data_IF_423837216093
#
_entry.id   IF_423837216093
#
_cell.length_a   1.000
_cell.length_b   1.000
_cell.length_c   1.000
_cell.angle_alpha   90.00
_cell.angle_beta   90.00
_cell.angle_gamma   90.00
#
_symmetry.space_group_name_H-M   'P 1'
#
loop_
_entity.id
_entity.type
_entity.pdbx_description
1 polymer ?
#
# COMPACT_ATOMS: atom_id res chain seq x y z
N UNK A 1 10.54 1.60 -17.91
CA UNK A 1 11.59 0.79 -16.83
C UNK A 1 10.36 0.87 -15.90
N UNK A 2 10.45 -0.71 -15.01
CA UNK A 2 9.06 -1.28 -14.77
C UNK A 2 9.22 -0.35 -13.43
N UNK A 3 8.26 -0.34 -13.10
CA UNK A 3 7.63 0.51 -11.37
C UNK A 3 8.72 -0.46 -10.19
N UNK A 4 9.03 -1.42 -10.31
CA UNK A 4 9.33 -1.62 -8.94
C UNK A 4 11.20 -1.41 -9.14
N UNK A 5 11.82 -1.14 -10.42
CA UNK A 5 13.30 -0.60 -10.22
C UNK A 5 13.37 0.98 -10.06
N UNK A 6 12.42 1.75 -9.96
CA UNK A 6 12.80 2.84 -9.37
C UNK A 6 13.06 2.80 -7.96
N UNK A 7 13.72 3.68 -7.82
CA UNK A 7 14.91 4.52 -6.56
C UNK A 7 14.13 5.58 -6.08
N UNK A 8 13.86 6.89 -6.76
CA UNK A 8 12.87 7.95 -6.68
C UNK A 8 12.70 8.66 -7.82
N UNK A 9 11.47 9.14 -7.91
CA UNK A 9 10.89 10.12 -8.87
C UNK A 9 9.59 11.09 -8.38
N UNK A 10 9.79 11.99 -8.98
CA UNK A 10 8.57 13.11 -9.38
C UNK A 10 7.80 12.69 -10.47
N UNK A 11 6.61 12.98 -8.58
CA UNK A 11 4.95 12.86 -9.97
C UNK A 11 5.55 14.21 -11.00
N UNK A 12 4.41 13.85 -12.17
CA UNK A 12 3.97 14.67 -13.51
C UNK A 12 3.63 16.32 -12.67
N UNK A 13 4.41 17.43 -13.03
CA UNK A 13 3.56 18.25 -13.09
C UNK A 13 2.66 18.94 -14.33
N UNK A 14 1.47 18.79 -14.31
CA UNK A 14 0.43 18.96 -15.23
C UNK A 14 -0.83 19.44 -13.99
N UNK A 15 -1.78 20.58 -15.01
CA UNK A 15 -3.11 20.51 -14.75
C UNK A 15 -3.62 19.07 -14.95
N UNK A 16 -4.36 18.69 -13.99
CA UNK A 16 -5.45 17.56 -14.04
C UNK A 16 -7.23 17.77 -13.62
N UNK A 17 -7.82 17.77 -14.56
CA UNK A 17 -9.16 17.32 -14.83
C UNK A 17 -9.90 16.67 -13.57
N UNK A 18 -10.91 16.79 -12.93
CA UNK A 18 -11.63 15.61 -12.46
C UNK A 18 -12.38 14.42 -13.37
N UNK A 19 -12.02 14.47 -14.41
CA UNK A 19 -12.33 13.55 -15.34
C UNK A 19 -10.88 13.01 -15.70
N UNK A 20 -10.11 13.09 -15.62
CA UNK A 20 -8.84 12.61 -15.81
C UNK A 20 -8.39 12.05 -14.61
N UNK A 21 -8.77 12.37 -13.79
CA UNK A 21 -8.24 11.96 -12.30
C UNK A 21 -9.35 10.77 -12.03
N UNK A 22 -10.26 10.86 -12.50
CA UNK A 22 -11.54 9.60 -12.53
C UNK A 22 -10.87 8.73 -13.36
N UNK A 23 -10.36 8.88 -14.74
CA UNK A 23 -9.75 7.89 -15.72
C UNK A 23 -8.41 7.52 -15.38
N UNK A 24 -7.85 8.31 -14.40
CA UNK A 24 -6.53 7.40 -13.90
C UNK A 24 -6.90 6.27 -12.50
N UNK A 25 -7.79 6.96 -11.73
CA UNK A 25 -8.03 5.97 -10.67
C UNK A 25 -8.89 4.17 -11.22
N UNK A 26 -9.88 4.63 -12.12
CA UNK A 26 -10.24 3.79 -12.90
C UNK A 26 -9.93 2.49 -13.82
N UNK A 27 -8.47 2.90 -14.46
CA UNK A 27 -7.34 2.14 -14.56
C UNK A 27 -6.57 1.32 -13.98
N UNK A 28 -6.23 2.40 -12.39
CA UNK A 28 -5.58 1.30 -11.48
C UNK A 28 -6.00 0.62 -10.96
N UNK A 29 -7.09 0.33 -10.75
CA UNK A 29 -8.35 -0.78 -10.16
C UNK A 29 -9.13 -1.51 -11.20
N UNK A 30 -8.58 -1.57 -12.67
CA UNK A 30 -9.63 -2.15 -13.84
C UNK A 30 -8.87 -3.89 -14.19
N UNK A 31 -9.84 -4.96 -14.14
CA UNK A 31 -9.37 -6.20 -13.94
C UNK A 31 -8.50 -6.14 -14.93
N UNK A 32 -8.05 -5.37 -15.96
CA UNK A 32 -7.07 -5.53 -17.37
C UNK A 32 -5.74 -5.86 -17.11
N UNK A 33 -5.21 -5.38 -16.08
CA UNK A 33 -3.93 -5.21 -15.46
C UNK A 33 -3.63 -6.73 -15.05
N UNK A 34 -2.70 -7.35 -15.26
CA UNK A 34 -2.50 -8.53 -14.58
C UNK A 34 -1.76 -8.55 -13.03
N UNK A 35 -2.32 -8.69 -12.52
CA UNK A 35 -1.48 -8.36 -10.69
C UNK A 35 -0.91 -9.73 -10.22
N UNK A 36 -0.04 -10.10 -9.94
CA UNK A 36 0.90 -11.58 -9.22
C UNK A 36 0.27 -10.59 -7.57
N UNK A 37 0.26 -10.14 -6.90
CA UNK A 37 -0.28 -9.69 -5.82
C UNK A 37 -1.46 -8.58 -5.53
N UNK A 38 -2.08 -8.88 -3.89
CA UNK A 38 -2.59 -8.09 -3.90
C UNK A 38 -2.08 -6.37 -3.02
N UNK A 39 -0.80 -6.57 -3.32
CA UNK A 39 -0.21 -5.54 -2.65
C UNK A 39 0.05 -3.93 -3.04
N UNK A 40 -0.91 -3.65 -4.49
CA UNK A 40 -1.00 -2.40 -4.41
C UNK A 40 -2.48 -2.12 -4.08
N UNK A 41 -3.40 -2.47 -4.05
CA UNK A 41 -4.73 -2.39 -3.13
C UNK A 41 -4.25 -2.00 -1.86
N UNK A 42 -3.60 -2.82 -1.09
CA UNK A 42 -3.43 -2.05 0.28
C UNK A 42 -2.83 -1.27 0.92
N UNK A 43 -1.52 -0.82 -0.24
CA UNK A 43 -0.60 0.31 -0.08
C UNK A 43 -1.52 1.26 -0.28
N UNK A 44 -2.26 1.38 -1.48
CA UNK A 44 -3.30 2.44 -2.41
C UNK A 44 -4.75 3.48 -0.74
N UNK A 45 -4.37 1.66 -0.41
CA UNK A 45 -5.59 2.24 1.02
C UNK A 45 -4.98 2.51 2.21
N UNK A 46 -3.64 2.06 2.57
CA UNK A 46 -2.83 2.69 3.19
C UNK A 46 -2.37 3.75 3.45
N UNK A 47 -2.45 4.70 2.09
CA UNK A 47 -2.21 6.03 1.72
C UNK A 47 -3.46 6.73 1.78
N UNK A 48 -4.51 6.62 1.42
CA UNK A 48 -5.83 6.88 1.84
C UNK A 48 -6.71 7.03 3.49
N UNK A 49 -5.93 5.72 3.96
CA UNK A 49 -6.57 5.89 5.47
C UNK A 49 -5.54 7.11 6.13
N UNK A 50 -4.19 7.33 5.33
CA UNK A 50 -3.19 7.99 6.11
C UNK A 50 -3.45 10.14 5.64
N UNK A 51 -4.13 9.91 4.47
CA UNK A 51 -4.06 11.20 3.81
C UNK A 51 -4.74 12.54 5.15
N UNK A 52 -4.84 12.52 6.12
CA UNK A 52 -4.89 13.60 7.09
C UNK A 52 -4.36 13.19 7.93
N UNK A 53 -2.76 12.93 7.55
CA UNK A 53 -2.06 12.46 8.77
C UNK A 53 -0.82 12.94 7.67
N UNK A 54 -0.78 13.72 6.39
CA UNK A 54 0.59 14.23 6.15
C UNK A 54 0.67 15.42 6.08
N UNK A 55 1.86 16.09 6.52
CA UNK A 55 2.43 17.34 7.16
C UNK A 55 2.32 18.06 6.29
N UNK A 56 2.48 19.54 6.68
CA UNK A 56 2.57 20.63 5.52
C UNK A 56 2.96 20.52 4.03
N UNK A 57 3.51 19.74 3.78
CA UNK A 57 4.33 19.40 2.59
C UNK A 57 3.32 18.64 1.94
N UNK A 58 2.66 18.16 2.30
CA UNK A 58 1.62 16.81 1.57
C UNK A 58 2.72 15.18 2.40
N UNK A 59 3.80 15.21 2.69
CA UNK A 59 4.91 14.37 3.23
C UNK A 59 4.18 13.03 3.81
N UNK A 60 4.12 11.26 3.11
CA UNK A 60 3.95 10.69 4.54
C UNK A 60 5.25 9.59 4.12
N UNK A 61 5.62 9.46 5.62
CA UNK A 61 6.65 8.37 5.50
C UNK A 61 6.37 7.05 5.43
N UNK A 62 7.39 6.19 5.65
CA UNK A 62 7.09 5.03 4.93
C UNK A 62 6.11 4.15 6.24
N UNK A 63 6.67 4.82 7.27
CA UNK A 63 6.36 3.97 8.49
C UNK A 63 5.19 4.22 8.60
N UNK A 64 4.33 5.06 8.73
CA UNK A 64 3.31 5.73 8.78
C UNK A 64 2.19 4.75 7.37
N UNK A 65 2.32 4.72 6.51
CA UNK A 65 1.65 3.82 5.44
C UNK A 65 2.16 2.67 5.83
N UNK A 66 3.23 2.10 6.44
CA UNK A 66 3.68 0.33 6.22
C UNK A 66 2.69 -0.29 7.66
N UNK A 67 2.41 0.85 8.52
CA UNK A 67 2.10 0.35 10.11
C UNK A 67 0.61 0.30 9.39
N UNK A 68 -0.18 0.89 8.75
CA UNK A 68 -1.64 0.94 7.90
C UNK A 68 -1.42 -0.25 6.95
N UNK A 69 -0.87 -0.25 6.24
CA UNK A 69 0.25 -1.74 5.42
C UNK A 69 -0.12 -3.09 6.02
N UNK A 70 0.73 -2.97 7.01
CA UNK A 70 0.82 -4.47 8.34
C UNK A 70 -0.36 -4.35 8.71
N UNK A 71 -1.07 -3.32 9.03
CA UNK A 71 -3.05 -3.43 9.84
C UNK A 71 -4.15 -4.18 8.96
N UNK A 72 -4.10 -3.82 7.58
CA UNK A 72 -4.72 -4.28 6.54
C UNK A 72 -4.30 -5.78 6.39
N UNK A 73 -3.30 -5.72 6.09
CA UNK A 73 -2.64 -7.43 5.55
C UNK A 73 -2.87 -8.59 6.52
N UNK A 74 -2.49 -7.80 7.92
CA UNK A 74 -2.78 -8.79 9.33
C UNK A 74 -3.81 -9.20 9.37
N UNK A 75 -4.60 -8.95 9.32
CA UNK A 75 -6.16 -8.94 9.10
C UNK A 75 -6.84 -10.20 8.06
N UNK A 76 -6.51 -9.42 6.72
CA UNK A 76 -6.61 -9.98 5.97
C UNK A 76 -6.46 -11.80 5.45
N UNK A 77 -4.78 -12.06 6.17
CA UNK A 77 -3.92 -13.09 6.10
C UNK A 77 -3.93 -13.78 7.38
N UNK A 78 -4.10 -13.62 8.47
CA UNK A 78 -4.09 -14.33 9.55
C UNK A 78 -5.50 -14.69 10.40
N UNK A 79 -6.35 -13.45 10.60
CA UNK A 79 -7.47 -13.41 10.84
C UNK A 79 -8.18 -14.11 9.38
N UNK A 80 -8.46 -13.86 8.38
CA UNK A 80 -9.00 -14.16 7.34
C UNK A 80 -8.54 -15.00 6.65
N UNK A 81 -8.07 -15.52 7.05
CA UNK A 81 -6.98 -16.51 6.00
C UNK A 81 -6.71 -16.51 4.41
N UNK A 82 -7.22 -15.07 3.63
CA UNK A 82 -6.84 -14.73 2.48
C UNK A 82 -5.88 -14.67 2.01
N UNK A 83 -5.53 -15.17 0.87
CA UNK A 83 -4.28 -15.88 -0.07
C UNK A 83 -3.85 -14.33 -0.72
N UNK A 84 -3.06 -13.80 -0.57
CA UNK A 84 -2.62 -12.75 -1.31
C UNK A 84 -1.99 -12.42 -2.47
N UNK A 85 -1.96 -13.79 -3.41
CA UNK A 85 -1.67 -14.25 -4.69
C UNK A 85 -2.96 -15.40 -4.94
N UNK A 86 -3.03 -15.50 -6.00
CA UNK A 86 -3.63 -16.35 -7.03
C UNK A 86 -2.35 -17.78 -6.72
N UNK A 87 -3.37 -19.49 -6.56
CA UNK A 87 -2.96 -20.00 -5.82
C UNK A 87 -1.92 -20.71 -7.07
N UNK A 88 -0.91 -20.68 -6.86
CA UNK A 88 0.36 -21.16 -7.64
C UNK A 88 0.33 -23.04 -7.46
N UNK A 89 0.32 -24.31 -8.42
CA UNK A 89 1.19 -25.25 -8.01
C UNK A 89 1.76 -25.54 -7.24
N UNK A 90 2.95 -24.75 -6.86
CA UNK A 90 3.77 -24.98 -5.56
C UNK A 90 2.94 -24.67 -4.30
N UNK A 91 1.98 -23.91 -4.49
CA UNK A 91 1.43 -23.37 -3.16
C UNK A 91 1.89 -22.24 -2.19
N UNK A 92 3.01 -21.60 -3.75
CA UNK A 92 4.55 -20.25 -2.72
C UNK A 92 3.58 -19.21 -1.87
N UNK A 93 3.84 -19.12 -1.37
CA UNK A 93 3.74 -17.81 0.01
C UNK A 93 4.23 -16.71 -0.32
N UNK A 94 3.14 -15.42 -0.25
CA UNK A 94 3.97 -14.09 -0.85
C UNK A 94 5.18 -13.67 0.45
N UNK A 95 5.88 -12.60 -0.02
CA UNK A 95 7.48 -12.42 1.48
C UNK A 95 5.98 -11.98 2.45
N UNK A 96 5.65 -11.35 2.33
CA UNK A 96 4.47 -10.45 3.29
C UNK A 96 3.74 -11.64 3.97
N UNK A 97 3.08 -12.57 3.53
CA UNK A 97 2.41 -13.72 4.13
C UNK A 97 3.20 -14.58 4.53
N UNK A 98 4.36 -14.62 4.61
CA UNK A 98 5.68 -15.32 5.19
C UNK A 98 6.03 -14.33 6.64
N UNK A 99 6.60 -13.53 6.28
CA UNK A 99 6.60 -12.38 7.45
C UNK A 99 5.76 -12.43 8.79
N UNK A 100 4.26 -12.43 8.30
CA UNK A 100 3.33 -12.29 9.24
C UNK A 100 2.68 -13.52 9.38
N UNK A 101 3.42 -14.94 9.38
CA UNK A 101 2.92 -15.90 9.89
C UNK A 101 4.58 -16.26 10.92
N UNK A 102 5.37 -15.97 10.23
CA UNK A 102 6.73 -15.98 11.11
C UNK A 102 6.51 -15.40 12.50
N UNK A 103 6.44 -13.94 12.28
CA UNK A 103 5.79 -13.06 13.48
C UNK A 103 4.97 -13.95 14.71
N UNK A 104 3.75 -14.67 14.38
CA UNK A 104 2.54 -15.23 14.57
C UNK A 104 3.54 -16.25 15.49
N UNK A 105 4.52 -17.33 14.76
CA UNK A 105 4.75 -18.80 15.04
C UNK A 105 5.96 -18.09 16.11
N UNK A 106 6.92 -16.73 16.05
CA UNK A 106 8.25 -16.78 17.11
C UNK A 106 7.59 -16.02 18.27
N UNK A 107 5.98 -15.46 18.11
CA UNK A 107 6.26 -15.32 19.53
C UNK A 107 4.97 -15.16 19.74
N UNK A 108 4.16 -16.47 20.05
CA UNK A 108 2.98 -17.30 20.58
C UNK A 108 2.04 -16.60 20.73
N UNK A 109 1.99 -15.51 19.65
CA UNK A 109 0.36 -15.05 19.23
C UNK A 109 -0.66 -15.97 18.91
N UNK A 110 -1.99 -15.86 19.62
CA UNK A 110 -2.77 -17.16 19.33
C UNK A 110 -3.19 -16.01 17.93
N UNK A 111 -3.56 -16.97 16.65
CA UNK A 111 -4.00 -17.28 15.77
C UNK A 111 -5.33 -15.85 14.94
N UNK A 112 -6.14 -15.44 16.17
CA UNK A 112 -6.92 -14.74 16.41
C UNK A 112 -6.82 -12.93 16.90
N UNK A 113 -5.72 -12.85 17.43
CA UNK A 113 -5.33 -11.39 17.79
C UNK A 113 -5.28 -10.48 16.75
N UNK A 114 -6.15 -9.26 16.85
CA UNK A 114 -6.24 -8.71 16.36
C UNK A 114 -4.82 -7.64 16.17
N UNK A 115 -4.58 -6.94 15.08
CA UNK A 115 -3.48 -6.10 14.95
C UNK A 115 -3.27 -5.34 16.20
N UNK A 116 -4.31 -4.45 16.64
CA UNK A 116 -4.41 -3.44 17.51
C UNK A 116 -3.79 -3.82 19.22
N UNK A 117 -4.05 -5.33 19.36
CA UNK A 117 -3.85 -6.04 20.42
C UNK A 117 -2.44 -6.40 20.74
N UNK A 118 -1.83 -6.62 19.91
CA UNK A 118 -0.29 -6.60 19.38
C UNK A 118 0.29 -5.55 20.41
N UNK A 119 1.71 -6.02 21.35
CA UNK A 119 2.53 -4.75 21.99
C UNK A 119 3.25 -3.92 20.87
N UNK A 120 3.35 -2.61 21.00
CA UNK A 120 3.24 -1.34 19.91
C UNK A 120 4.81 -2.20 20.05
N UNK A 121 6.05 -2.21 20.42
CA UNK A 121 7.23 -3.34 20.20
C UNK A 121 7.31 -4.01 19.59
N UNK A 122 6.42 -4.83 19.35
CA UNK A 122 6.18 -5.82 18.14
C UNK A 122 5.22 -5.66 17.21
N UNK A 123 4.52 -4.60 17.29
CA UNK A 123 4.12 -4.28 15.74
C UNK A 123 5.52 -2.74 15.19
N UNK A 124 6.19 -2.49 15.52
CA UNK A 124 7.57 -1.41 15.28
C UNK A 124 7.76 -2.50 14.85
N UNK A 125 8.67 -3.86 14.69
CA UNK A 125 9.35 -4.84 14.28
C UNK A 125 8.76 -5.83 13.60
N UNK A 126 7.55 -5.75 13.13
CA UNK A 126 6.82 -6.53 12.27
C UNK A 126 6.90 -5.17 11.45
N UNK A 127 6.29 -4.21 11.23
CA UNK A 127 5.55 -3.23 10.13
C UNK A 127 7.05 -2.96 9.93
N UNK A 128 8.54 -2.94 10.66
CA UNK A 128 9.89 -2.67 9.96
C UNK A 128 10.15 -3.71 9.11
N UNK A 129 10.36 -5.11 9.54
CA UNK A 129 10.20 -6.26 8.45
C UNK A 129 8.96 -5.97 6.91
N UNK A 130 7.89 -5.77 7.03
CA UNK A 130 7.21 -5.94 5.88
C UNK A 130 7.57 -4.56 5.18
N UNK A 131 8.02 -3.52 6.00
CA UNK A 131 8.02 -2.35 4.93
C UNK A 131 9.78 -2.72 4.26
N UNK A 132 10.52 -3.09 4.66
CA UNK A 132 11.44 -3.84 4.19
C UNK A 132 11.69 -4.03 2.69
N UNK A 133 10.55 -5.56 3.21
CA UNK A 133 10.01 -6.22 1.81
C UNK A 133 9.61 -5.74 0.69
N UNK A 134 8.79 -5.27 1.49
CA UNK A 134 7.49 -4.46 0.25
C UNK A 134 7.69 -3.38 -0.50
N UNK A 135 7.76 -2.34 -0.08
CA UNK A 135 8.65 -1.07 -0.22
C UNK A 135 9.58 -1.49 -1.51
N UNK A 136 10.30 -2.52 -1.68
CA UNK A 136 11.01 -1.90 -2.75
C UNK A 136 9.96 -2.09 -4.37
N UNK A 137 9.07 -2.90 -4.35
CA UNK A 137 8.00 -3.10 -5.31
C UNK A 137 6.74 -2.62 -5.30
N UNK A 138 6.43 -2.18 -4.49
CA UNK A 138 4.66 -1.62 -3.88
C UNK A 138 4.80 -0.28 -4.83
N UNK A 139 5.76 0.67 -3.86
CA UNK A 139 5.87 1.96 -4.21
C UNK A 139 5.88 2.36 -5.39
N UNK A 140 6.71 1.85 -6.16
CA UNK A 140 7.35 2.10 -7.72
C UNK A 140 6.24 1.54 -8.68
N UNK A 141 5.61 0.73 -8.00
CA UNK A 141 4.31 0.06 -9.13
C UNK A 141 3.22 0.85 -8.83
N UNK A 142 2.59 1.24 -7.86
CA UNK A 142 1.40 2.12 -7.68
C UNK A 142 1.80 3.51 -8.48
N UNK A 143 3.35 4.30 -8.15
CA UNK A 143 3.28 5.15 -9.17
C UNK A 143 3.14 5.25 -10.46
N UNK A 144 4.00 3.95 -11.65
CA UNK A 144 3.32 4.18 -12.28
C UNK A 144 2.22 4.06 -12.98
N UNK A 145 1.15 2.85 -12.04
CA UNK A 145 -0.24 2.16 -11.96
C UNK A 145 -1.01 3.75 -11.92
N UNK A 146 -1.08 4.48 -11.31
CA UNK A 146 -0.85 6.35 -11.26
C UNK A 146 -0.37 6.82 -12.87
N UNK A 147 -0.20 6.31 -13.68
CA UNK A 147 0.69 7.39 -14.80
C UNK A 147 1.43 8.43 -14.16
N UNK A 148 2.31 8.32 -13.19
CA UNK A 148 3.31 9.13 -12.52
C UNK A 148 2.83 10.28 -11.67
N UNK A 149 1.44 10.54 -11.75
CA UNK A 149 0.47 11.43 -11.24
C UNK A 149 0.15 11.57 -9.85
N UNK A 150 0.09 10.25 -8.62
CA UNK A 150 0.00 10.82 -7.20
C UNK A 150 0.46 11.00 -6.65
N UNK A 151 1.95 10.67 -6.60
CA UNK A 151 2.69 11.48 -5.48
C UNK A 151 3.97 10.71 -6.16
N UNK A 152 4.90 11.71 -5.64
CA UNK A 152 6.91 11.52 -5.49
C UNK A 152 6.92 10.70 -4.80
N UNK A 153 8.13 9.91 -4.63
CA UNK A 153 8.83 9.00 -3.53
C UNK A 153 10.20 9.25 -3.66
N UNK A 154 10.78 8.43 -2.37
CA UNK A 154 12.34 8.17 -2.24
C UNK A 154 12.06 6.84 -1.14
N UNK A 155 13.02 5.62 -1.77
CA UNK A 155 12.75 4.76 -0.93
C UNK A 155 14.10 4.50 -0.02
N UNK A 156 15.06 5.68 -0.84
CA UNK A 156 15.85 6.23 0.69
C UNK A 156 15.71 6.62 1.27
N UNK A 157 15.41 7.65 1.29
CA UNK A 157 14.39 8.91 2.46
C UNK A 157 13.15 7.96 2.89
N UNK A 158 12.43 7.52 2.22
CA UNK A 158 11.25 6.30 3.13
C UNK A 158 9.90 7.23 3.14
N UNK A 159 9.90 8.28 2.35
CA UNK A 159 8.50 9.07 1.96
C UNK A 159 7.97 9.00 0.50
N UNK A 160 6.83 9.04 0.57
CA UNK A 160 5.56 9.88 -0.51
C UNK A 160 5.77 11.25 -0.35
N UNK A 161 5.56 11.76 -1.26
CA UNK A 161 4.90 13.43 -1.32
C UNK A 161 3.91 13.79 -2.14
N UNK A 162 2.73 13.69 -1.16
CA UNK A 162 1.40 13.66 -2.16
C UNK A 162 1.53 14.52 -3.72
N UNK A 163 0.93 13.99 -4.64
CA UNK A 163 0.65 15.58 -5.56
C UNK A 163 -0.46 16.33 -5.08
N UNK A 164 -0.70 17.71 -5.01
CA UNK A 164 -1.82 18.24 -4.64
C UNK A 164 -2.81 18.70 -5.35
N UNK A 165 -3.18 18.68 -6.49
CA UNK A 165 -4.13 18.62 -7.29
C UNK A 165 -4.92 16.80 -6.77
N UNK A 166 -3.97 15.97 -6.83
CA UNK A 166 -4.69 14.44 -6.48
C UNK A 166 -4.85 14.25 -5.33
N UNK A 167 -4.44 15.15 -3.94
CA UNK A 167 -4.39 15.11 -2.76
C UNK A 167 -6.22 15.57 -2.43
N UNK A 168 -6.40 16.56 -2.73
CA UNK A 168 -7.49 17.57 -3.01
C UNK A 168 -8.49 16.72 -3.29
N UNK A 169 -8.26 16.10 -4.54
CA UNK A 169 -9.16 14.91 -5.10
C UNK A 169 -9.90 13.67 -4.30
N UNK A 170 -8.58 12.90 -4.01
CA UNK A 170 -8.68 11.81 -3.02
C UNK A 170 -9.85 11.94 -1.73
N UNK A 171 -9.05 13.69 -0.79
CA UNK A 171 -9.90 14.07 0.17
C UNK A 171 -11.44 13.85 -0.05
N UNK A 172 -11.49 14.72 -1.25
CA UNK A 172 -13.00 14.70 -1.65
C UNK A 172 -14.20 13.98 -2.01
N UNK A 173 -13.18 12.98 -2.29
CA UNK A 173 -13.73 11.59 -3.31
C UNK A 173 -13.30 10.36 -2.32
N UNK A 174 -12.75 10.43 -1.13
CA UNK A 174 -12.05 9.19 -0.27
C UNK A 174 -12.92 8.03 -0.07
N UNK A 175 -14.52 8.38 0.17
CA UNK A 175 -15.26 6.84 0.37
C UNK A 175 -15.65 6.32 -0.96
N UNK A 176 -15.54 7.48 -1.91
CA UNK A 176 -15.44 6.62 -3.42
C UNK A 176 -14.48 5.91 -4.06
N UNK A 177 -13.43 6.34 -3.65
CA UNK A 177 -12.00 5.78 -3.61
C UNK A 177 -11.70 4.66 -2.62
N UNK A 178 -12.34 4.56 -1.69
CA UNK A 178 -12.38 3.27 -1.22
C UNK A 178 -13.18 2.29 -1.25
N UNK A 179 -14.32 2.77 -2.11
CA UNK A 179 -14.97 1.55 -2.33
C UNK A 179 -14.68 0.84 -3.50
N UNK A 180 -14.16 1.75 -4.66
CA UNK A 180 -13.37 1.00 -5.51
C UNK A 180 -12.00 -0.04 -5.58
N UNK A 181 -11.43 0.97 -4.47
CA UNK A 181 -10.67 -0.24 -4.14
C UNK A 181 -10.52 -1.66 -2.94
N UNK A 182 -11.99 -1.53 -3.22
CA UNK A 182 -12.27 -3.15 -2.47
C UNK A 182 -13.38 -3.94 -3.32
N UNK A 183 -13.93 -3.62 -4.64
CA UNK A 183 -14.24 -4.23 -5.63
C UNK A 183 -13.63 -5.24 -6.63
N UNK A 184 -12.65 -5.62 -6.13
CA UNK A 184 -11.59 -7.18 -6.63
C UNK A 184 -11.54 -8.23 -5.69
#
# INVERSE_FOLDING_TARGET
>A
MAGYDLKEESYIQKHLTEDELWSIFSGMFSNKVSHDTSYKYGFFKSILDSLYNADENLVLTFDQLFYKFTEIYWNLVLKYNLRQKAKTKDGRETALERVLKEALNKQEIISDVSFEAIPDDMKIKICHKVKAKCKVNVVGALFRDSKDTLYSFSKKGEYIQLNPIVYRFMTKHKKFLEKMNYFE
#
